data_IF_444372132068
#
_entry.id   IF_444372132068
#
_cell.length_a   1.000
_cell.length_b   1.000
_cell.length_c   1.000
_cell.angle_alpha   90.00
_cell.angle_beta   90.00
_cell.angle_gamma   90.00
#
_symmetry.space_group_name_H-M   'P 1'
#
loop_
_entity.id
_entity.type
_entity.pdbx_description
1 polymer ?
#
# COMPACT_ATOMS: atom_id res chain seq x y z
N UNK A 1 -31.43 -55.07 -26.03
CA UNK A 1 -29.55 -55.20 -25.68
C UNK A 1 -29.25 -54.39 -26.59
N UNK A 2 -29.28 -52.91 -26.53
CA UNK A 2 -28.41 -51.60 -26.87
C UNK A 2 -28.34 -50.75 -25.85
N UNK A 3 -26.76 -51.27 -25.52
CA UNK A 3 -26.06 -49.84 -24.69
C UNK A 3 -24.61 -50.60 -24.76
N UNK A 4 -23.40 -49.99 -25.76
CA UNK A 4 -22.21 -49.98 -25.08
C UNK A 4 -20.78 -49.49 -25.92
N UNK A 5 -21.56 -48.73 -27.01
CA UNK A 5 -20.72 -48.01 -28.01
C UNK A 5 -20.65 -46.43 -27.39
N UNK A 6 -21.82 -46.17 -27.06
CA UNK A 6 -22.14 -44.55 -26.27
C UNK A 6 -21.17 -44.47 -24.99
N UNK A 7 -21.32 -45.08 -24.76
CA UNK A 7 -20.75 -45.44 -22.87
C UNK A 7 -18.84 -45.39 -23.23
N UNK A 8 -18.79 -46.02 -24.18
CA UNK A 8 -17.15 -46.15 -24.47
C UNK A 8 -16.89 -44.51 -25.36
N UNK A 9 -17.70 -43.74 -26.23
CA UNK A 9 -17.13 -42.81 -26.37
C UNK A 9 -16.96 -41.49 -25.49
N UNK A 10 -18.30 -41.54 -24.91
CA UNK A 10 -17.84 -40.35 -23.58
C UNK A 10 -17.06 -40.81 -22.58
N UNK A 11 -16.14 -42.26 -22.06
CA UNK A 11 -15.26 -42.46 -21.36
C UNK A 11 -13.90 -41.92 -22.06
N UNK A 12 -14.12 -42.46 -23.33
CA UNK A 12 -12.78 -41.71 -23.79
C UNK A 12 -12.61 -40.58 -24.21
N UNK A 13 -13.47 -39.44 -24.24
CA UNK A 13 -13.94 -38.25 -24.67
C UNK A 13 -13.56 -37.81 -22.64
N UNK A 14 -14.09 -37.68 -21.47
CA UNK A 14 -13.43 -37.81 -20.72
C UNK A 14 -12.45 -37.85 -20.52
N UNK A 15 -11.79 -39.14 -20.65
CA UNK A 15 -10.27 -39.09 -20.37
C UNK A 15 -9.44 -38.20 -21.34
N UNK A 16 -9.51 -38.09 -22.28
CA UNK A 16 -8.69 -36.87 -23.36
C UNK A 16 -8.99 -35.58 -22.46
N UNK A 17 -10.53 -35.24 -22.55
CA UNK A 17 -10.84 -34.03 -21.47
C UNK A 17 -9.82 -33.76 -20.35
N UNK A 18 -9.77 -34.65 -19.39
CA UNK A 18 -8.59 -34.90 -18.04
C UNK A 18 -7.41 -35.34 -18.43
N UNK A 19 -7.13 -35.54 -19.71
CA UNK A 19 -5.47 -35.03 -20.11
C UNK A 19 -5.25 -33.99 -20.65
N UNK A 20 -6.36 -33.16 -20.97
CA UNK A 20 -5.72 -31.81 -21.42
C UNK A 20 -5.92 -30.75 -20.28
N UNK A 21 -6.27 -31.44 -19.02
CA UNK A 21 -6.57 -30.88 -18.32
C UNK A 21 -4.82 -30.63 -17.34
N UNK A 22 -3.81 -31.30 -17.89
CA UNK A 22 -2.68 -31.23 -17.44
C UNK A 22 -1.25 -31.12 -18.24
N UNK A 23 -1.75 -29.91 -19.04
CA UNK A 23 -0.95 -29.32 -20.05
C UNK A 23 -0.95 -27.55 -19.21
N UNK A 24 0.10 -27.18 -18.99
CA UNK A 24 1.17 -27.38 -18.05
C UNK A 24 2.06 -26.53 -17.67
N UNK A 25 2.47 -27.41 -16.16
CA UNK A 25 3.35 -26.96 -15.34
C UNK A 25 4.33 -26.82 -16.26
N UNK A 26 5.93 -25.69 -16.39
CA UNK A 26 7.03 -26.44 -16.69
C UNK A 26 7.42 -26.92 -15.72
N UNK A 27 8.51 -27.86 -15.62
CA UNK A 27 9.47 -28.45 -14.52
C UNK A 27 10.93 -26.91 -14.34
N UNK A 28 10.78 -26.48 -13.58
CA UNK A 28 11.93 -26.04 -13.21
C UNK A 28 12.73 -25.51 -14.36
N UNK A 29 14.06 -26.88 -14.68
CA UNK A 29 14.46 -26.49 -15.81
C UNK A 29 14.51 -25.76 -17.21
N UNK A 30 12.30 -26.41 -17.42
CA UNK A 30 12.13 -25.79 -18.60
C UNK A 30 11.34 -24.74 -18.73
N UNK A 31 11.16 -23.69 -17.21
CA UNK A 31 10.69 -22.07 -16.93
C UNK A 31 12.33 -21.95 -16.84
N UNK A 32 13.45 -22.22 -16.32
CA UNK A 32 14.65 -21.38 -16.55
C UNK A 32 14.93 -21.09 -17.99
N UNK A 33 14.71 -22.40 -18.70
CA UNK A 33 15.25 -22.55 -20.42
C UNK A 33 14.33 -21.73 -21.18
N UNK A 34 13.29 -21.37 -20.66
CA UNK A 34 12.08 -20.50 -21.53
C UNK A 34 12.35 -19.12 -20.66
N UNK A 35 12.54 -18.96 -19.60
CA UNK A 35 13.01 -17.21 -18.97
C UNK A 35 14.44 -16.97 -20.01
N UNK A 36 15.29 -17.78 -19.84
CA UNK A 36 16.34 -17.43 -20.66
C UNK A 36 16.05 -17.16 -22.58
N UNK A 37 14.95 -18.02 -23.05
CA UNK A 37 14.90 -18.03 -24.52
C UNK A 37 14.37 -16.50 -24.88
N UNK A 38 13.71 -16.34 -23.45
CA UNK A 38 12.47 -14.75 -23.65
C UNK A 38 13.30 -13.70 -23.70
N UNK A 39 15.00 -14.23 -23.39
CA UNK A 39 15.80 -13.18 -23.59
C UNK A 39 15.79 -12.03 -21.82
N UNK A 40 15.21 -12.80 -20.93
CA UNK A 40 15.27 -12.71 -19.88
C UNK A 40 16.68 -12.68 -18.74
N UNK A 41 16.78 -12.06 -17.56
CA UNK A 41 18.54 -12.16 -17.38
C UNK A 41 18.33 -12.64 -15.64
N UNK A 42 18.90 -12.82 -15.20
CA UNK A 42 19.10 -12.82 -13.70
C UNK A 42 20.44 -12.65 -12.78
N UNK A 43 21.16 -11.20 -12.23
CA UNK A 43 20.20 -10.80 -11.70
C UNK A 43 19.21 -9.94 -12.64
N UNK A 44 18.56 -8.96 -12.41
CA UNK A 44 17.72 -8.12 -13.14
C UNK A 44 18.58 -7.20 -13.93
N UNK A 45 18.13 -6.85 -15.10
CA UNK A 45 19.53 -5.18 -15.48
C UNK A 45 19.07 -4.09 -15.05
N UNK A 46 19.82 -3.35 -14.92
CA UNK A 46 19.33 -1.58 -14.82
C UNK A 46 18.41 -1.26 -15.47
N UNK A 47 18.34 -1.33 -16.49
CA UNK A 47 17.22 -1.23 -17.09
C UNK A 47 15.31 -1.12 -16.88
N UNK A 48 15.56 -2.32 -16.03
CA UNK A 48 14.42 -3.54 -15.83
C UNK A 48 13.59 -3.01 -14.33
N UNK A 49 14.29 -1.77 -13.39
CA UNK A 49 13.53 -1.06 -12.72
C UNK A 49 13.08 -0.18 -12.74
N UNK A 50 11.89 0.17 -12.19
CA UNK A 50 10.39 0.76 -12.36
C UNK A 50 10.26 1.70 -11.18
N UNK A 51 10.25 3.02 -11.52
CA UNK A 51 10.72 4.26 -12.29
C UNK A 51 12.43 3.47 -12.16
N UNK A 52 12.97 3.53 -13.97
CA UNK A 52 14.28 3.43 -14.33
C UNK A 52 15.35 4.67 -13.77
N UNK A 53 15.17 4.98 -12.41
CA UNK A 53 16.42 5.99 -11.99
C UNK A 53 17.38 5.66 -11.21
N UNK A 54 18.77 6.06 -11.15
CA UNK A 54 19.70 5.63 -10.27
C UNK A 54 19.04 5.98 -8.93
N UNK A 55 18.67 6.23 -8.84
CA UNK A 55 18.25 6.47 -6.93
C UNK A 55 17.25 5.45 -6.33
N UNK A 56 16.06 5.44 -7.44
CA UNK A 56 15.86 4.20 -7.30
C UNK A 56 16.19 2.36 -7.07
N UNK A 57 16.80 2.83 -8.24
CA UNK A 57 17.79 0.97 -8.42
C UNK A 57 18.53 1.20 -6.75
N UNK A 58 19.30 2.32 -6.51
CA UNK A 58 20.09 2.01 -5.45
C UNK A 58 19.29 1.97 -4.03
N UNK A 59 18.10 2.65 -4.26
CA UNK A 59 16.93 1.99 -3.00
C UNK A 59 16.58 0.94 -3.09
N UNK A 60 16.40 0.25 -3.67
CA UNK A 60 15.78 -1.29 -4.19
C UNK A 60 17.28 -2.22 -3.54
N UNK A 61 18.19 -1.91 -4.45
CA UNK A 61 19.53 -3.09 -4.05
C UNK A 61 19.52 -2.87 -2.56
N UNK A 62 19.64 -1.63 -1.79
CA UNK A 62 19.77 -1.56 -0.28
C UNK A 62 18.94 -2.42 0.14
N UNK A 63 17.37 -2.32 0.27
CA UNK A 63 16.63 -3.07 0.21
C UNK A 63 16.24 -4.31 0.27
N UNK A 64 17.18 -5.13 -1.03
CA UNK A 64 17.30 -6.46 -1.07
C UNK A 64 18.23 -7.17 -0.58
N UNK A 65 19.54 -5.74 -0.25
CA UNK A 65 20.51 -6.22 0.93
C UNK A 65 20.16 -6.72 2.12
N UNK A 66 19.24 -5.61 2.74
CA UNK A 66 18.20 -5.83 4.11
C UNK A 66 17.41 -6.93 4.31
N UNK A 67 16.75 -7.51 2.98
CA UNK A 67 15.89 -8.88 3.51
C UNK A 67 16.79 -9.76 3.00
N UNK A 68 17.77 -10.07 2.34
CA UNK A 68 18.85 -11.14 2.45
C UNK A 68 19.69 -11.02 4.12
N UNK A 69 19.34 -10.06 4.74
CA UNK A 69 19.84 -10.13 5.98
C UNK A 69 19.05 -10.91 6.86
N UNK A 70 17.60 -10.81 6.75
CA UNK A 70 16.42 -11.54 7.54
C UNK A 70 16.95 -12.93 8.00
N UNK A 71 16.90 -13.24 9.26
CA UNK A 71 17.19 -14.55 9.18
C UNK A 71 15.83 -15.64 9.27
N UNK A 72 14.50 -15.08 9.54
CA UNK A 72 13.23 -16.23 9.32
C UNK A 72 13.15 -16.16 7.56
N UNK A 73 12.74 -17.11 7.36
CA UNK A 73 13.06 -17.95 5.69
C UNK A 73 12.05 -17.41 5.12
N UNK A 74 10.58 -17.22 6.47
CA UNK A 74 8.98 -17.01 5.88
C UNK A 74 9.28 -15.52 5.47
N UNK A 75 9.42 -14.64 6.49
CA UNK A 75 9.71 -12.87 6.25
C UNK A 75 10.56 -13.12 5.20
N UNK A 76 12.03 -13.60 5.08
CA UNK A 76 12.85 -13.23 3.93
C UNK A 76 11.71 -13.36 2.55
N UNK A 77 11.39 -14.54 2.56
CA UNK A 77 10.85 -14.88 1.53
C UNK A 77 9.58 -13.75 1.33
N UNK A 78 9.00 -13.50 2.15
CA UNK A 78 7.59 -12.08 1.74
C UNK A 78 8.32 -10.86 1.10
N UNK A 79 9.28 -10.44 2.55
CA UNK A 79 10.03 -9.62 1.96
C UNK A 79 10.58 -9.36 0.85
N UNK A 80 11.36 -10.63 0.25
CA UNK A 80 11.52 -10.31 -1.46
C UNK A 80 10.83 -10.49 -2.08
N UNK A 81 10.06 -11.13 -2.19
CA UNK A 81 8.55 -11.28 -2.93
C UNK A 81 7.83 -9.26 -3.13
N UNK A 82 8.04 -9.10 -2.26
CA UNK A 82 7.31 -7.38 -1.69
C UNK A 82 8.62 -6.24 -2.51
N UNK A 83 9.75 -7.12 -2.51
CA UNK A 83 10.98 -5.84 -2.84
C UNK A 83 10.81 -5.93 -4.35
N UNK A 84 10.92 -6.95 -5.07
CA UNK A 84 10.78 -7.50 -6.42
C UNK A 84 9.39 -7.02 -7.08
N UNK A 85 8.65 -6.87 -6.43
CA UNK A 85 6.92 -6.17 -6.98
C UNK A 85 6.75 -4.92 -7.29
N UNK A 86 7.70 -4.19 -5.62
CA UNK A 86 7.59 -2.60 -5.60
C UNK A 86 9.05 -2.26 -6.59
N UNK A 87 10.10 -3.18 -7.01
CA UNK A 87 11.30 -2.52 -7.89
C UNK A 87 10.85 -2.89 -9.32
N UNK A 88 10.04 -3.44 -9.50
CA UNK A 88 9.89 -3.70 -11.28
C UNK A 88 8.78 -4.31 -11.36
N UNK A 89 7.04 -4.24 -11.23
CA UNK A 89 6.33 -4.64 -11.42
C UNK A 89 5.48 -3.54 -11.10
N UNK A 90 5.76 -3.04 -10.09
CA UNK A 90 4.09 -2.03 -9.70
C UNK A 90 4.34 -1.08 -10.40
N UNK A 91 3.42 -0.77 -11.24
CA UNK A 91 3.44 0.92 -12.26
C UNK A 91 3.15 2.28 -11.89
N UNK A 92 4.40 2.84 -12.12
CA UNK A 92 4.87 4.38 -11.67
C UNK A 92 3.42 4.99 -12.19
N UNK A 93 2.88 5.98 -11.28
CA UNK A 93 1.34 6.82 -11.27
C UNK A 93 1.86 8.31 -11.11
N UNK A 94 2.58 8.69 -11.22
CA UNK A 94 3.28 9.61 -10.78
C UNK A 94 4.79 10.04 -10.89
N UNK A 95 5.17 11.13 -11.13
CA UNK A 95 6.48 11.65 -10.82
C UNK A 95 7.48 10.99 -10.12
N UNK A 96 7.48 11.28 -8.85
CA UNK A 96 7.83 11.23 -7.59
C UNK A 96 7.48 10.19 -6.41
N UNK A 97 5.96 9.72 -6.86
CA UNK A 97 5.65 8.99 -5.76
C UNK A 97 4.84 9.42 -4.58
N UNK A 98 4.92 10.50 -4.29
CA UNK A 98 4.27 11.72 -3.69
C UNK A 98 3.90 12.72 -4.30
N UNK A 99 3.01 13.49 -3.19
CA UNK A 99 2.42 14.96 -3.27
C UNK A 99 2.46 15.79 -2.04
N UNK A 100 2.14 16.84 -1.65
CA UNK A 100 1.47 17.45 -1.00
C UNK A 100 0.48 18.66 -1.51
N UNK A 101 -0.55 18.70 -1.10
CA UNK A 101 -1.90 19.37 -1.49
C UNK A 101 -2.38 19.62 -0.18
N UNK A 102 -3.93 20.52 -0.40
CA UNK A 102 -4.57 20.52 0.79
C UNK A 102 -5.75 20.11 0.58
N UNK A 103 -6.50 19.64 1.91
CA UNK A 103 -8.08 18.94 1.76
C UNK A 103 -9.34 20.22 1.05
N UNK A 104 -10.29 20.09 0.97
CA UNK A 104 -11.23 20.93 1.05
C UNK A 104 -11.47 21.45 2.54
N UNK A 105 -11.82 23.08 2.52
CA UNK A 105 -11.99 23.43 3.68
C UNK A 105 -12.54 22.84 4.73
N UNK A 106 -14.01 22.72 3.98
CA UNK A 106 -15.13 22.29 5.02
C UNK A 106 -15.45 20.99 5.20
N UNK A 107 -14.38 19.85 4.33
CA UNK A 107 -14.44 18.55 4.99
C UNK A 107 -13.92 18.45 6.12
N UNK A 108 -12.67 19.44 6.68
CA UNK A 108 -11.38 19.80 7.27
C UNK A 108 -12.64 20.14 8.31
N UNK A 109 -12.90 21.06 8.78
CA UNK A 109 -13.52 21.52 9.74
C UNK A 109 -14.89 20.64 10.17
N UNK A 110 -15.47 19.88 9.12
CA UNK A 110 -16.30 18.87 9.85
C UNK A 110 -15.58 17.51 10.32
N UNK A 111 -14.41 17.05 10.09
CA UNK A 111 -13.62 16.34 10.62
C UNK A 111 -13.07 16.31 11.67
N UNK A 112 -12.52 18.05 12.18
CA UNK A 112 -12.71 19.09 12.95
C UNK A 112 -13.50 18.45 14.26
N UNK A 113 -14.55 18.51 13.76
CA UNK A 113 -15.61 18.81 14.92
C UNK A 113 -16.11 17.57 15.54
N UNK A 114 -15.83 16.42 14.04
CA UNK A 114 -16.16 15.15 14.26
C UNK A 114 -14.90 14.86 15.35
N UNK A 115 -14.01 15.00 14.93
CA UNK A 115 -12.89 14.36 16.09
C UNK A 115 -12.89 14.90 17.67
N UNK A 116 -12.92 16.07 17.51
CA UNK A 116 -13.30 16.54 19.20
C UNK A 116 -14.33 16.40 19.58
N UNK A 117 -15.72 15.97 18.86
CA UNK A 117 -17.04 14.95 19.64
C UNK A 117 -16.68 13.76 20.19
N UNK A 118 -15.65 13.44 19.03
CA UNK A 118 -15.68 11.83 19.38
C UNK A 118 -14.24 11.78 20.50
N UNK A 119 -13.71 12.73 20.50
CA UNK A 119 -12.87 12.39 21.97
C UNK A 119 -13.34 12.46 23.23
N UNK A 120 -14.50 13.32 23.40
CA UNK A 120 -15.45 13.50 24.60
C UNK A 120 -16.46 12.38 24.37
N UNK A 121 -16.80 11.49 24.21
CA UNK A 121 -17.57 10.08 23.85
C UNK A 121 -17.53 9.22 24.41
N UNK A 122 -18.45 8.24 24.93
CA UNK A 122 -17.76 7.37 25.91
C UNK A 122 -17.73 6.22 25.04
N UNK A 123 -18.52 6.59 23.83
CA UNK A 123 -18.12 5.20 22.66
C UNK A 123 -16.47 5.15 21.93
N UNK A 124 -15.50 6.04 22.84
CA UNK A 124 -14.29 6.06 21.91
C UNK A 124 -13.69 4.80 22.00
N UNK A 125 -12.98 4.69 21.09
CA UNK A 125 -12.52 3.21 20.40
C UNK A 125 -11.28 3.23 20.44
N UNK A 126 -10.25 2.04 20.54
CA UNK A 126 -9.07 2.03 20.21
C UNK A 126 -9.09 1.60 18.85
N UNK A 127 -7.74 1.43 17.45
CA UNK A 127 -7.21 1.00 16.94
C UNK A 127 -7.45 -0.66 16.89
N UNK A 128 -7.85 -1.16 15.96
CA UNK A 128 -7.26 -2.57 16.11
C UNK A 128 -6.07 -2.78 16.12
N UNK A 129 -5.59 -3.93 16.29
CA UNK A 129 -4.03 -4.30 16.38
C UNK A 129 -3.62 -4.44 14.56
N UNK A 130 -2.91 -3.06 14.18
CA UNK A 130 -2.34 -2.56 13.21
C UNK A 130 -0.76 -3.32 13.23
N UNK A 131 0.01 -4.16 12.39
CA UNK A 131 0.81 -4.81 12.49
C UNK A 131 2.51 -3.76 12.53
N UNK A 132 1.94 -2.20 11.68
CA UNK A 132 2.87 -1.16 11.54
C UNK A 132 2.87 -0.03 12.73
N UNK A 133 2.19 -0.22 13.58
CA UNK A 133 2.04 0.66 14.90
C UNK A 133 2.44 -0.19 15.76
N UNK A 134 3.49 0.04 16.16
CA UNK A 134 4.78 0.16 17.68
C UNK A 134 4.24 0.82 18.80
N UNK A 135 3.42 0.92 19.81
CA UNK A 135 3.21 1.04 20.79
C UNK A 135 2.95 1.02 21.91
N UNK A 136 3.03 1.64 23.05
CA UNK A 136 2.74 0.96 24.44
C UNK A 136 1.13 1.34 24.33
N UNK A 137 0.19 1.71 23.99
CA UNK A 137 -0.78 2.51 23.98
C UNK A 137 -1.21 2.58 23.22
N UNK A 138 -2.52 1.98 22.39
CA UNK A 138 -3.10 1.94 21.28
C UNK A 138 -3.44 3.35 20.62
N UNK A 139 -3.71 3.46 19.58
CA UNK A 139 -4.22 5.24 18.93
C UNK A 139 -5.57 4.61 19.03
N UNK A 140 -6.16 5.94 19.45
CA UNK A 140 -7.51 6.11 19.70
C UNK A 140 -7.87 5.93 18.32
N UNK A 141 -9.59 5.75 18.75
CA UNK A 141 -10.32 5.61 16.92
C UNK A 141 -11.53 6.41 17.43
N UNK A 142 -11.53 7.23 15.96
CA UNK A 142 -13.20 8.09 16.56
C UNK A 142 -14.00 7.18 14.67
N UNK A 143 -14.85 6.62 15.18
CA UNK A 143 -15.83 6.30 14.12
C UNK A 143 -16.93 7.26 13.64
N UNK A 144 -16.53 7.44 12.14
CA UNK A 144 -17.51 8.18 11.15
C UNK A 144 -18.14 7.74 9.77
N UNK A 145 -18.67 7.00 9.78
CA UNK A 145 -19.05 6.39 8.74
C UNK A 145 -19.62 7.31 7.51
N UNK A 146 -20.14 8.32 7.88
CA UNK A 146 -20.78 9.48 7.20
C UNK A 146 -19.68 10.24 6.39
N UNK A 147 -18.72 10.74 7.25
CA UNK A 147 -17.61 11.45 7.24
C UNK A 147 -16.80 10.73 5.94
N UNK A 148 -16.61 9.58 6.69
CA UNK A 148 -15.48 8.76 5.39
C UNK A 148 -16.15 8.27 4.09
N UNK A 149 -17.42 8.32 4.22
CA UNK A 149 -18.34 8.20 2.70
C UNK A 149 -17.75 9.47 1.81
N UNK A 150 -17.99 10.91 2.43
CA UNK A 150 -18.02 11.88 2.22
C UNK A 150 -16.33 12.53 1.78
N UNK A 151 -15.64 11.39 2.28
CA UNK A 151 -13.93 12.23 1.92
C UNK A 151 -14.18 11.39 0.77
N UNK A 152 -14.46 10.16 0.70
CA UNK A 152 -14.21 9.37 -0.34
C UNK A 152 -14.70 10.31 -1.58
N UNK A 153 -15.93 10.91 -1.76
CA UNK A 153 -16.28 11.41 -2.71
C UNK A 153 -15.83 12.63 -3.00
N UNK A 154 -15.46 13.81 -2.34
CA UNK A 154 -14.66 14.41 -2.62
C UNK A 154 -13.02 14.85 -2.94
N UNK A 155 -12.37 13.87 -2.35
CA UNK A 155 -11.24 13.49 -1.83
C UNK A 155 -10.68 12.84 -3.62
N UNK A 156 -11.45 12.03 -3.87
CA UNK A 156 -11.32 11.06 -5.32
C UNK A 156 -10.99 12.15 -6.58
N UNK A 157 -11.58 13.19 -6.85
CA UNK A 157 -10.93 13.79 -8.07
C UNK A 157 -9.70 14.81 -7.77
N UNK A 158 -9.05 15.13 -6.73
CA UNK A 158 -8.09 15.26 -6.11
C UNK A 158 -6.85 14.57 -6.75
N UNK A 159 -7.39 13.37 -6.27
CA UNK A 159 -6.56 12.01 -6.31
C UNK A 159 -6.12 11.60 -8.26
N UNK A 160 -7.42 11.19 -8.91
CA UNK A 160 -7.43 11.39 -10.07
C UNK A 160 -6.58 12.41 -10.74
N UNK A 161 -6.74 13.74 -10.30
CA UNK A 161 -5.78 14.77 -11.07
C UNK A 161 -4.64 14.52 -10.96
N UNK A 162 -3.86 14.06 -9.71
CA UNK A 162 -2.32 14.03 -9.31
C UNK A 162 -2.09 12.71 -10.10
N UNK A 163 -2.87 11.12 -10.32
CA UNK A 163 -2.28 10.03 -10.48
C UNK A 163 -2.28 10.50 -12.33
N UNK A 164 -3.31 10.87 -12.63
CA UNK A 164 -3.60 10.58 -14.20
C UNK A 164 -4.73 9.42 -14.61
N UNK A 165 -4.73 9.06 -13.68
CA UNK A 165 -6.09 7.36 -13.57
C UNK A 165 -7.43 7.66 -13.26
N UNK A 166 -8.45 6.95 -13.58
CA UNK A 166 -9.39 7.09 -12.88
C UNK A 166 -9.68 6.15 -12.18
N UNK A 167 -10.12 6.52 -10.95
CA UNK A 167 -9.94 5.58 -9.63
C UNK A 167 -11.04 4.82 -9.05
N UNK A 168 -10.90 3.73 -8.20
CA UNK A 168 -12.14 3.06 -7.84
C UNK A 168 -12.15 3.44 -5.87
N UNK A 169 -12.84 4.17 -5.77
CA UNK A 169 -13.17 3.84 -3.97
C UNK A 169 -12.97 2.60 -3.53
N UNK A 170 -11.83 2.72 -2.31
CA UNK A 170 -11.78 1.21 -1.85
C UNK A 170 -11.92 1.30 -0.25
N UNK A 171 -11.57 2.07 0.67
CA UNK A 171 -11.46 2.42 2.12
C UNK A 171 -11.22 3.74 2.40
N UNK A 172 -11.59 4.17 3.17
CA UNK A 172 -12.00 5.52 4.26
C UNK A 172 -11.83 4.88 5.50
N UNK A 173 -10.45 4.81 6.35
CA UNK A 173 -10.25 3.67 7.58
C UNK A 173 -11.17 4.43 8.28
N UNK A 174 -10.49 5.84 8.93
CA UNK A 174 -11.65 6.64 9.93
C UNK A 174 -10.36 7.73 10.58
N UNK A 175 -10.74 8.21 11.65
CA UNK A 175 -10.09 8.95 12.41
C UNK A 175 -8.87 8.35 13.60
N UNK A 176 -7.75 8.72 13.32
CA UNK A 176 -6.61 7.95 14.24
C UNK A 176 -6.28 8.79 14.80
N UNK A 177 -6.41 8.72 16.52
CA UNK A 177 -5.51 9.45 17.02
C UNK A 177 -4.33 8.80 17.44
N UNK A 178 -3.15 9.18 16.83
CA UNK A 178 -1.73 8.61 17.50
C UNK A 178 -1.56 9.18 19.07
N UNK A 179 -0.67 8.65 19.81
CA UNK A 179 -0.61 9.11 21.44
C UNK A 179 0.55 9.05 21.33
N UNK A 180 1.15 9.37 22.73
CA UNK A 180 2.24 10.24 22.83
C UNK A 180 3.17 8.26 22.76
N UNK A 181 4.78 8.23 22.21
CA UNK A 181 4.94 7.08 22.13
C UNK A 181 4.65 5.82 20.93
N UNK A 182 3.70 6.45 20.26
CA UNK A 182 3.08 5.62 19.46
C UNK A 182 4.44 6.35 17.76
N UNK A 183 4.22 5.01 17.33
CA UNK A 183 5.52 4.62 15.82
C UNK A 183 4.67 4.11 14.84
N UNK A 184 5.06 4.26 13.85
CA UNK A 184 4.07 3.79 12.74
C UNK A 184 5.67 3.40 12.19
N UNK A 185 5.63 2.40 11.99
CA UNK A 185 6.76 1.73 10.98
C UNK A 185 6.81 1.80 9.34
N UNK A 186 8.10 1.36 8.84
CA UNK A 186 8.06 1.41 7.65
C UNK A 186 7.23 -0.02 6.96
N UNK A 187 6.60 0.71 6.22
CA UNK A 187 5.56 -0.45 5.70
C UNK A 187 5.33 0.22 3.82
N UNK A 188 4.99 -0.36 3.25
CA UNK A 188 4.33 -0.44 1.66
C UNK A 188 2.69 -0.51 2.34
N UNK A 189 2.03 0.30 1.46
CA UNK A 189 0.74 -0.37 0.81
C UNK A 189 0.32 -2.07 0.84
N UNK A 190 -0.57 -2.46 0.66
CA UNK A 190 -0.99 -3.71 0.05
C UNK A 190 -1.47 -3.39 -1.01
N UNK A 191 -0.56 -3.89 -2.38
CA UNK A 191 -0.40 -3.73 -3.79
C UNK A 191 -1.93 -3.93 -4.09
N UNK A 192 -2.70 -5.17 -3.75
CA UNK A 192 -3.54 -5.96 -3.97
C UNK A 192 -5.11 -5.38 -4.40
N UNK A 193 -4.62 -3.76 -3.24
CA UNK A 193 -6.31 -3.24 -2.66
C UNK A 193 -5.79 -1.98 -2.51
N UNK A 194 -4.84 -1.27 -3.10
CA UNK A 194 -4.28 0.17 -2.79
C UNK A 194 -3.31 1.31 -3.87
N UNK A 195 -4.07 1.31 -5.00
CA UNK A 195 -2.92 2.24 -5.84
C UNK A 195 -2.47 3.56 -5.52
N UNK A 196 -3.33 4.21 -5.18
CA UNK A 196 -2.99 5.79 -4.79
C UNK A 196 -3.96 5.77 -3.32
N UNK A 197 -3.30 6.06 -2.19
CA UNK A 197 -4.23 6.63 -0.82
C UNK A 197 -3.42 8.37 -0.73
N UNK A 198 -4.03 8.73 0.48
CA UNK A 198 -3.92 10.02 1.26
C UNK A 198 -3.83 9.53 2.33
N UNK A 199 -2.88 10.57 3.13
CA UNK A 199 -3.10 10.85 4.77
C UNK A 199 -3.77 12.53 4.49
N UNK A 200 -4.63 12.39 5.37
CA UNK A 200 -5.10 13.90 5.75
C UNK A 200 -4.83 14.12 7.42
N UNK A 201 -4.11 15.09 7.54
CA UNK A 201 -3.61 15.70 9.06
C UNK A 201 -4.80 16.26 9.38
N UNK A 202 -5.59 16.40 10.48
CA UNK A 202 -7.15 16.16 10.74
C UNK A 202 -6.59 17.56 11.78
N UNK A 203 -5.96 17.60 12.80
CA UNK A 203 -5.41 18.39 13.65
C UNK A 203 -4.62 17.94 14.39
N UNK A 204 -3.88 18.78 15.53
CA UNK A 204 -2.86 18.18 16.41
C UNK A 204 -2.95 19.17 17.97
N UNK A 205 -2.72 18.86 19.33
CA UNK A 205 -2.63 19.82 20.49
C UNK A 205 -1.23 20.70 20.14
N UNK A 206 -1.45 21.83 20.31
CA UNK A 206 -0.75 23.03 20.32
C UNK A 206 0.47 22.77 20.37
N UNK A 207 0.45 21.98 21.80
CA UNK A 207 2.09 22.04 22.32
C UNK A 207 2.53 20.79 22.13
N UNK A 208 1.95 19.88 21.21
CA UNK A 208 2.55 18.89 20.49
C UNK A 208 3.95 19.39 19.62
N UNK A 209 4.99 18.47 19.73
CA UNK A 209 6.08 18.30 19.20
C UNK A 209 6.01 18.49 17.66
N UNK A 210 6.76 18.76 16.53
CA UNK A 210 6.41 18.40 15.20
C UNK A 210 6.53 16.76 14.97
N UNK A 211 5.51 16.29 14.01
CA UNK A 211 5.62 14.83 13.99
C UNK A 211 5.80 14.52 12.09
N UNK A 212 7.19 14.70 11.40
CA UNK A 212 7.59 14.33 10.34
C UNK A 212 7.45 12.45 9.82
N UNK A 213 6.76 13.18 8.94
CA UNK A 213 6.76 11.67 7.84
C UNK A 213 7.63 11.42 6.92
N UNK A 214 8.37 10.38 6.97
CA UNK A 214 9.68 10.17 6.51
C UNK A 214 9.23 9.46 4.83
N UNK A 215 9.44 10.18 3.77
CA UNK A 215 9.26 9.33 2.61
C UNK A 215 10.64 9.37 1.64
N UNK A 216 10.76 8.11 0.71
CA UNK A 216 11.80 7.86 -0.18
C UNK A 216 11.32 8.21 -1.36
N UNK A 217 11.47 9.16 -2.23
CA UNK A 217 11.33 9.37 -3.37
C UNK A 217 11.80 8.36 -4.46
N UNK A 218 11.15 8.69 -5.50
CA UNK A 218 11.78 7.80 -6.91
C UNK A 218 13.30 8.14 -7.37
N UNK A 219 13.75 9.08 -6.59
CA UNK A 219 15.03 9.34 -7.23
C UNK A 219 16.22 9.19 -5.63
N UNK A 220 15.62 8.51 -4.92
CA UNK A 220 16.28 7.80 -4.32
C UNK A 220 16.68 8.51 -2.79
N UNK A 221 15.55 10.05 -2.88
CA UNK A 221 16.07 10.88 -1.85
C UNK A 221 15.16 10.15 -1.04
N UNK A 222 15.31 10.47 0.70
CA UNK A 222 14.99 10.62 1.78
C UNK A 222 14.02 12.08 2.54
N UNK A 223 12.88 12.28 1.98
CA UNK A 223 12.37 13.54 2.56
C UNK A 223 11.65 13.22 4.21
N UNK A 224 11.21 14.30 4.97
CA UNK A 224 10.93 14.33 5.98
C UNK A 224 9.81 15.36 5.72
N UNK A 225 8.61 15.42 5.85
CA UNK A 225 7.43 16.41 5.88
C UNK A 225 6.28 16.28 7.07
N UNK A 226 6.62 17.23 7.51
CA UNK A 226 5.45 17.76 9.02
C UNK A 226 4.40 18.34 8.18
N UNK A 227 3.32 17.98 8.76
CA UNK A 227 1.94 17.95 8.26
C UNK A 227 1.31 18.86 9.46
N UNK A 228 0.56 20.13 8.40
CA UNK A 228 -0.53 21.18 9.53
C UNK A 228 -2.07 20.43 9.17
N UNK A 229 -2.86 20.91 10.02
CA UNK A 229 -4.31 20.87 9.73
C UNK A 229 -4.43 20.92 8.63
N UNK A 230 -5.55 20.14 8.30
CA UNK A 230 -5.98 20.15 6.41
C UNK A 230 -4.82 19.85 5.54
N UNK A 231 -3.50 19.44 5.84
CA UNK A 231 -2.45 19.06 5.14
C UNK A 231 -2.90 17.52 4.36
N UNK A 232 -2.99 16.96 3.07
CA UNK A 232 -2.60 15.60 2.46
C UNK A 232 -1.93 15.51 2.01
N UNK A 233 -1.12 14.54 2.52
CA UNK A 233 -0.07 13.65 1.56
C UNK A 233 -0.41 12.57 1.09
N UNK A 234 -0.49 13.14 -0.49
CA UNK A 234 -0.51 11.89 -1.34
C UNK A 234 0.30 10.89 -1.67
N UNK A 235 -0.24 9.62 -1.67
CA UNK A 235 0.79 8.84 -1.89
C UNK A 235 0.89 7.58 -2.76
N UNK A 236 1.65 6.82 -3.25
CA UNK A 236 1.87 6.10 -4.59
C UNK A 236 1.69 4.38 -3.89
N UNK A 237 1.87 3.24 -4.77
CA UNK A 237 1.83 1.77 -4.05
C UNK A 237 3.56 1.76 -2.99
N UNK A 238 4.49 2.35 -4.11
CA UNK A 238 5.57 2.04 -4.19
C UNK A 238 5.99 2.72 -2.50
N UNK A 239 5.56 2.92 -1.77
CA UNK A 239 5.67 4.12 -0.74
C UNK A 239 5.19 3.80 0.78
N UNK A 240 6.02 3.64 1.52
CA UNK A 240 5.94 4.69 2.90
C UNK A 240 7.22 4.29 4.14
N UNK A 241 7.81 5.18 4.70
CA UNK A 241 8.74 5.19 5.67
C UNK A 241 8.14 6.06 6.63
N UNK A 242 7.59 5.33 7.71
CA UNK A 242 7.27 6.57 8.80
C UNK A 242 8.18 5.94 10.37
N UNK A 243 9.03 7.02 10.96
CA UNK A 243 9.56 7.21 12.16
C UNK A 243 8.84 7.93 12.92
N UNK A 244 8.67 7.89 14.24
CA UNK A 244 7.73 8.64 15.04
C UNK A 244 8.01 8.30 17.02
N UNK A 245 7.52 9.31 17.40
CA UNK A 245 6.98 9.86 18.74
C UNK A 245 5.97 11.15 18.56
N UNK A 246 5.17 10.69 19.09
CA UNK A 246 4.15 11.89 19.16
C UNK A 246 2.57 11.85 19.20
N UNK A 247 1.44 12.44 19.64
CA UNK A 247 0.26 12.75 19.30
C UNK A 247 -0.91 13.81 18.51
N UNK A 248 -0.98 12.77 17.11
CA UNK A 248 -1.65 13.79 15.98
C UNK A 248 -2.71 12.34 15.35
N UNK A 249 -4.40 13.12 15.38
CA UNK A 249 -4.82 12.80 14.60
C UNK A 249 -4.80 12.59 13.01
N UNK A 250 -4.60 11.38 12.30
CA UNK A 250 -4.84 11.36 10.88
C UNK A 250 -5.72 10.71 10.58
N UNK A 251 -6.30 11.03 9.46
CA UNK A 251 -7.84 10.27 8.39
C UNK A 251 -6.84 9.93 6.99
N UNK A 252 -6.97 8.36 7.02
CA UNK A 252 -6.52 7.77 5.90
C UNK A 252 -7.68 7.43 4.90
N UNK A 253 -7.48 7.46 3.62
CA UNK A 253 -8.16 7.37 2.49
C UNK A 253 -7.37 6.53 1.60
N UNK A 254 -7.96 5.37 0.95
CA UNK A 254 -7.10 4.76 -0.60
C UNK A 254 -8.22 4.24 -1.53
N UNK A 255 -7.52 4.13 -2.74
CA UNK A 255 -8.33 3.74 -3.89
C UNK A 255 -7.22 2.78 -4.74
N UNK A 256 -8.33 2.52 -5.40
CA UNK A 256 -7.95 1.45 -6.60
C UNK A 256 -7.60 1.38 -7.90
#
# INVERSE_FOLDING_TARGET
>A
MKTNGSQFLLLALQTFLLAHFTLGALDEGERVKEYNRRGHVWPPRDEDYVPNTPGWRRLMERRFSQVMSVENTGDKYNGFMSTVHTAFNCKNFTENGWALTRAPQGLVDELVESLHRGLQSEKLGTEAGVLCIETENRPLFVQQYALNSRALTELQPILEAWSGVELVRNNAYGLRVYRNDSSLNMHVDKVQTHIISTILHVDHDADSEPWPIVIEDFQGNTQEVVLESGDMLLVSLKMMRHYLVGCVPFFCCSFQ
#
